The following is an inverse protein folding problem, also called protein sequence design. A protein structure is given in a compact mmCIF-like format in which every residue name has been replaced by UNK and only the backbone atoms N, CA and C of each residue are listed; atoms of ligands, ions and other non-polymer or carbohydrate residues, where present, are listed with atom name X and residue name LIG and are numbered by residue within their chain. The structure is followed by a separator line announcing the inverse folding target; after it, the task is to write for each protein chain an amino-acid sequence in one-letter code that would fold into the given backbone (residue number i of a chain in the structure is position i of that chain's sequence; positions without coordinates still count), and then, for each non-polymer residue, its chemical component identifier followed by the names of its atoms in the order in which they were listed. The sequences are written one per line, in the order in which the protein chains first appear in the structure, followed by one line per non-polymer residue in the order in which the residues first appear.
data_IF_089576167352
#
_entry.id   IF_089576167352
#
_cell.length_a   1.000
_cell.length_b   1.000
_cell.length_c   1.000
_cell.angle_alpha   90.00
_cell.angle_beta   90.00
_cell.angle_gamma   90.00
#
_symmetry.space_group_name_H-M   'P 1'
#
loop_
_entity.id
_entity.type
_entity.pdbx_description
1 polymer ?
#
# COMPACT_ATOMS: atom_id res chain seq x y z
N UNK A 1 -14.08 51.80 -39.64
CA UNK A 1 -15.32 50.17 -39.72
C UNK A 1 -14.71 49.26 -38.74
N UNK A 2 -16.05 49.22 -37.99
CA UNK A 2 -16.15 48.49 -36.63
C UNK A 2 -17.10 47.50 -37.14
N UNK A 3 -16.65 45.85 -36.63
CA UNK A 3 -17.26 44.39 -37.36
C UNK A 3 -17.77 43.96 -35.94
N UNK A 4 -18.30 44.25 -34.88
CA UNK A 4 -18.10 43.40 -33.45
C UNK A 4 -19.80 42.48 -34.00
N UNK A 5 -19.17 41.37 -34.18
CA UNK A 5 -20.19 39.92 -34.16
C UNK A 5 -20.41 39.36 -32.64
N UNK A 6 -22.06 39.74 -32.41
CA UNK A 6 -22.48 39.56 -30.60
C UNK A 6 -22.54 38.18 -30.65
N UNK A 7 -22.70 37.29 -30.26
CA UNK A 7 -23.17 36.34 -29.79
C UNK A 7 -24.65 36.33 -27.94
N UNK A 8 -25.59 35.66 -27.60
CA UNK A 8 -26.00 36.27 -26.79
C UNK A 8 -25.69 35.77 -25.36
N UNK A 9 -26.20 36.33 -24.18
CA UNK A 9 -26.46 35.83 -22.75
C UNK A 9 -27.38 34.94 -22.62
N UNK A 10 -26.87 33.54 -21.89
CA UNK A 10 -27.66 32.99 -21.19
C UNK A 10 -28.05 33.68 -19.85
N UNK A 11 -29.23 33.59 -19.66
CA UNK A 11 -30.24 33.73 -18.36
C UNK A 11 -30.15 32.94 -17.60
N UNK A 12 -29.83 32.96 -15.93
CA UNK A 12 -30.47 31.83 -15.08
C UNK A 12 -32.00 32.13 -15.13
N UNK A 13 -32.58 31.01 -14.92
CA UNK A 13 -33.75 30.71 -13.95
C UNK A 13 -33.61 29.55 -13.09
N UNK A 14 -34.04 30.15 -12.13
CA UNK A 14 -33.89 29.46 -10.91
C UNK A 14 -35.55 29.22 -10.21
N UNK A 15 -36.36 28.46 -9.50
CA UNK A 15 -37.53 28.12 -8.69
C UNK A 15 -38.62 28.29 -9.27
N UNK A 16 -39.86 27.93 -8.24
CA UNK A 16 -39.65 26.75 -7.86
C UNK A 16 -41.20 26.34 -8.08
N UNK A 17 -41.78 25.14 -7.17
CA UNK A 17 -42.81 24.13 -6.69
C UNK A 17 -43.89 23.27 -7.21
N UNK A 18 -44.08 22.31 -6.47
CA UNK A 18 -44.91 21.50 -7.14
C UNK A 18 -46.69 21.87 -6.65
N UNK A 19 -47.35 20.87 -7.34
CA UNK A 19 -48.57 20.73 -6.85
C UNK A 19 -49.42 19.53 -7.59
N UNK A 20 -49.92 18.03 -7.10
CA UNK A 20 -50.76 17.51 -6.84
C UNK A 20 -51.20 16.96 -7.89
N UNK A 21 -51.81 15.87 -8.43
CA UNK A 21 -52.93 15.33 -8.93
C UNK A 21 -53.38 14.39 -7.69
N UNK A 22 -54.15 14.51 -6.59
CA UNK A 22 -55.35 13.77 -5.96
C UNK A 22 -56.60 13.33 -6.42
N UNK A 23 -57.07 12.53 -5.57
CA UNK A 23 -58.49 12.00 -5.47
C UNK A 23 -58.36 9.86 -5.38
N UNK A 24 -58.76 9.34 -4.83
CA UNK A 24 -60.03 9.44 -3.75
C UNK A 24 -59.84 8.67 -2.58
N UNK A 25 -59.99 9.42 -1.63
CA UNK A 25 -60.64 9.14 -0.16
C UNK A 25 -61.73 7.94 -0.10
N UNK A 26 -61.66 7.62 1.28
CA UNK A 26 -62.59 7.37 2.18
C UNK A 26 -61.92 6.06 3.49
N UNK A 27 -61.84 6.48 4.53
CA UNK A 27 -62.68 6.86 5.83
C UNK A 27 -61.95 7.05 6.80
N UNK A 28 -62.75 8.20 7.25
CA UNK A 28 -62.25 8.83 9.04
C UNK A 28 -61.15 7.82 10.05
N UNK A 29 -60.78 8.58 10.95
CA UNK A 29 -61.00 9.70 11.79
C UNK A 29 -60.63 9.45 13.04
N UNK A 30 -59.77 10.67 13.35
CA UNK A 30 -59.13 10.95 14.83
C UNK A 30 -59.71 11.65 15.53
N UNK A 31 -60.67 11.32 16.68
CA UNK A 31 -61.40 12.16 18.00
C UNK A 31 -60.61 11.41 19.04
N UNK A 32 -59.65 11.75 19.71
CA UNK A 32 -58.69 11.78 20.80
C UNK A 32 -60.11 11.86 21.59
N UNK A 33 -59.38 10.86 23.27
CA UNK A 33 -60.24 11.41 24.51
C UNK A 33 -59.02 10.27 25.32
N UNK A 34 -57.93 11.24 26.46
CA UNK A 34 -57.94 10.61 27.65
C UNK A 34 -58.68 9.86 28.30
N UNK A 35 -58.59 8.48 28.93
CA UNK A 35 -59.13 7.89 29.42
C UNK A 35 -58.48 6.49 29.69
N UNK A 36 -58.17 5.54 30.25
CA UNK A 36 -58.11 4.61 31.39
C UNK A 36 -57.36 3.62 30.52
N UNK A 37 -56.28 3.32 30.27
CA UNK A 37 -55.69 2.07 30.34
C UNK A 37 -55.45 1.28 31.67
N UNK A 38 -56.68 0.11 31.89
CA UNK A 38 -56.94 -0.78 32.76
C UNK A 38 -55.47 -1.51 32.92
N UNK A 39 -55.16 -1.81 33.97
CA UNK A 39 -54.41 -3.23 34.42
C UNK A 39 -54.84 -4.06 33.62
N UNK A 40 -54.03 -4.83 32.79
CA UNK A 40 -53.33 -6.00 31.93
C UNK A 40 -52.52 -6.28 33.05
N UNK A 41 -52.53 -7.12 34.34
CA UNK A 41 -51.96 -7.82 35.02
C UNK A 41 -50.97 -8.39 33.77
N UNK A 42 -50.29 -8.17 33.54
CA UNK A 42 -48.61 -9.34 32.02
C UNK A 42 -48.59 -10.67 33.72
N UNK A 43 -48.74 -11.42 32.93
CA UNK A 43 -48.71 -12.61 33.68
C UNK A 43 -47.40 -12.79 33.60
N UNK A 44 -46.48 -13.50 34.58
CA UNK A 44 -44.63 -13.67 34.02
C UNK A 44 -44.11 -14.37 33.84
N UNK A 45 -43.66 -14.08 32.61
CA UNK A 45 -43.40 -15.04 31.67
C UNK A 45 -42.60 -16.05 32.39
N UNK A 46 -42.88 -17.51 32.14
CA UNK A 46 -42.08 -18.84 32.76
C UNK A 46 -40.54 -18.43 32.04
N UNK A 47 -39.89 -18.13 33.09
CA UNK A 47 -37.98 -18.06 32.85
C UNK A 47 -37.86 -19.16 32.48
N UNK A 48 -36.84 -19.30 31.16
CA UNK A 48 -36.32 -20.78 30.57
C UNK A 48 -35.06 -21.02 31.52
N UNK A 49 -35.04 -22.45 31.95
CA UNK A 49 -33.86 -22.79 32.68
C UNK A 49 -32.64 -23.03 32.20
N UNK A 50 -32.13 -22.32 30.92
CA UNK A 50 -31.27 -21.54 30.87
C UNK A 50 -30.83 -20.42 31.12
N UNK A 51 -31.87 -20.12 31.25
CA UNK A 51 -31.86 -18.31 32.19
C UNK A 51 -31.35 -18.51 33.40
N UNK A 52 -31.84 -18.85 34.34
CA UNK A 52 -32.13 -19.48 35.43
C UNK A 52 -30.20 -20.20 36.12
N UNK A 53 -30.20 -20.92 34.80
CA UNK A 53 -28.55 -21.73 35.14
C UNK A 53 -27.47 -20.41 34.30
N UNK A 54 -27.67 -19.38 33.75
CA UNK A 54 -26.61 -18.34 33.07
C UNK A 54 -26.57 -17.70 33.95
N UNK A 55 -27.70 -16.76 35.06
CA UNK A 55 -27.62 -16.20 36.22
C UNK A 55 -26.61 -16.44 37.37
N UNK A 56 -26.90 -18.04 37.48
CA UNK A 56 -26.40 -19.18 38.53
C UNK A 56 -24.49 -19.02 38.14
N UNK A 57 -24.07 -19.13 37.34
CA UNK A 57 -23.12 -19.41 36.88
C UNK A 57 -22.34 -18.03 36.62
N UNK A 58 -23.09 -17.18 36.29
CA UNK A 58 -22.27 -15.55 36.28
C UNK A 58 -22.12 -15.26 37.82
N UNK A 59 -23.23 -15.32 38.53
CA UNK A 59 -23.04 -15.25 40.70
C UNK A 59 -21.50 -16.45 41.12
N UNK A 60 -21.36 -17.68 40.33
CA UNK A 60 -20.18 -18.65 41.23
C UNK A 60 -19.29 -17.24 40.26
N UNK A 61 -19.02 -17.18 39.15
CA UNK A 61 -18.05 -15.92 38.89
C UNK A 61 -17.67 -14.89 39.77
N UNK A 62 -18.71 -13.95 39.90
CA UNK A 62 -18.96 -12.90 40.61
C UNK A 62 -17.84 -13.20 42.09
N UNK A 63 -18.66 -14.39 42.51
CA UNK A 63 -18.24 -14.93 43.99
C UNK A 63 -16.98 -15.51 44.27
N UNK A 64 -16.09 -15.92 42.97
CA UNK A 64 -14.73 -16.27 42.66
C UNK A 64 -14.10 -14.92 42.72
N UNK A 65 -14.28 -13.95 42.28
CA UNK A 65 -13.35 -12.27 42.49
C UNK A 65 -13.43 -11.90 43.54
N UNK A 66 -14.88 -12.17 44.18
CA UNK A 66 -14.71 -11.80 45.16
C UNK A 66 -13.88 -12.40 46.35
N UNK A 67 -13.72 -13.76 46.27
CA UNK A 67 -12.97 -14.19 46.85
C UNK A 67 -11.48 -14.39 46.80
N UNK A 68 -10.98 -13.98 45.37
CA UNK A 68 -9.57 -13.44 45.44
C UNK A 68 -9.27 -11.77 45.87
N UNK A 69 -10.41 -10.95 46.06
CA UNK A 69 -10.43 -9.76 46.34
C UNK A 69 -10.22 -9.97 47.54
N UNK A 70 -11.01 -10.33 48.76
CA UNK A 70 -10.83 -10.89 49.71
C UNK A 70 -10.05 -11.38 50.42
N UNK A 71 -9.35 -12.48 49.64
CA UNK A 71 -8.40 -13.19 50.17
C UNK A 71 -8.88 -14.49 50.41
N UNK A 72 -9.81 -15.36 50.59
CA UNK A 72 -10.65 -15.96 50.99
C UNK A 72 -10.96 -17.25 50.71
N UNK A 73 -9.97 -18.00 51.26
CA UNK A 73 -9.72 -19.73 50.82
C UNK A 73 -11.31 -20.53 51.08
N UNK A 74 -11.95 -19.81 51.71
CA UNK A 74 -12.97 -20.33 51.98
C UNK A 74 -14.46 -20.28 50.88
N UNK A 75 -13.92 -18.74 50.35
CA UNK A 75 -15.06 -18.01 49.02
C UNK A 75 -13.86 -19.43 47.84
N UNK A 76 -12.71 -19.60 47.74
CA UNK A 76 -12.68 -20.12 46.65
C UNK A 76 -13.17 -21.95 47.04
N UNK A 77 -13.01 -22.15 48.08
CA UNK A 77 -13.50 -23.59 48.06
C UNK A 77 -15.44 -23.79 48.21
N UNK A 78 -15.93 -22.77 47.99
CA UNK A 78 -17.18 -22.45 47.84
C UNK A 78 -17.74 -22.74 46.40
N UNK A 79 -16.88 -22.31 45.56
CA UNK A 79 -16.75 -22.11 43.78
C UNK A 79 -16.24 -22.88 43.32
N UNK A 80 -14.42 -23.12 43.70
CA UNK A 80 -13.64 -24.44 42.64
C UNK A 80 -14.11 -25.81 43.22
N UNK A 81 -14.12 -26.52 42.30
CA UNK A 81 -14.42 -27.88 41.95
C UNK A 81 -12.42 -28.25 43.11
N UNK A 82 -12.56 -29.26 44.02
CA UNK A 82 -11.21 -30.13 43.98
C UNK A 82 -10.11 -30.33 43.15
N UNK A 83 -10.46 -30.92 41.96
CA UNK A 83 -9.38 -31.00 40.88
C UNK A 83 -9.43 -29.79 39.62
N UNK A 84 -9.75 -28.89 40.13
CA UNK A 84 -9.77 -27.56 39.34
C UNK A 84 -8.52 -26.93 38.86
N UNK A 85 -8.48 -26.69 37.01
CA UNK A 85 -7.06 -26.59 36.69
C UNK A 85 -7.56 -25.20 35.72
N UNK A 86 -6.48 -24.03 36.29
CA UNK A 86 -5.94 -23.06 35.92
C UNK A 86 -4.82 -22.68 34.72
N UNK A 87 -5.40 -22.51 33.26
CA UNK A 87 -4.10 -22.20 32.41
C UNK A 87 -3.61 -21.00 32.37
N UNK A 88 -2.87 -20.71 32.31
CA UNK A 88 -1.95 -19.37 31.85
C UNK A 88 -0.93 -19.19 30.48
N UNK A 89 -1.09 -18.72 29.46
CA UNK A 89 -0.18 -17.96 28.90
C UNK A 89 1.67 -18.56 29.12
N UNK A 90 2.33 -18.74 28.41
CA UNK A 90 3.62 -18.95 28.66
C UNK A 90 4.66 -17.78 29.51
N UNK A 91 5.19 -18.42 30.54
CA UNK A 91 5.51 -17.06 31.58
C UNK A 91 5.47 -17.10 32.76
N UNK A 92 4.53 -17.72 33.12
CA UNK A 92 3.26 -17.73 34.11
C UNK A 92 3.58 -18.54 35.21
N UNK A 93 4.73 -19.46 34.75
CA UNK A 93 4.71 -20.82 36.28
C UNK A 93 3.46 -21.62 36.01
N UNK A 94 2.67 -21.85 35.28
CA UNK A 94 1.27 -22.34 35.14
C UNK A 94 1.65 -23.73 34.17
N UNK A 95 0.36 -24.73 34.25
CA UNK A 95 -1.40 -24.39 34.60
C UNK A 95 -0.71 -24.95 36.24
N UNK A 96 -1.82 -24.35 36.98
CA UNK A 96 -2.22 -24.71 38.38
C UNK A 96 -3.06 -25.72 38.60
N UNK A 97 -3.24 -26.95 39.15
CA UNK A 97 -3.66 -27.96 39.59
C UNK A 97 -4.15 -28.34 41.12
N UNK A 98 -5.48 -28.08 41.03
CA UNK A 98 -6.18 -28.02 42.50
C UNK A 98 -6.49 -26.94 42.79
N UNK A 99 -7.96 -26.49 43.32
CA UNK A 99 -8.24 -25.58 44.14
C UNK A 99 -7.40 -24.86 45.85
N UNK A 100 -6.40 -25.89 45.67
CA UNK A 100 -5.68 -25.21 46.80
C UNK A 100 -4.33 -24.85 46.07
N UNK A 101 -3.88 -24.83 44.93
CA UNK A 101 -3.03 -24.58 44.68
C UNK A 101 -3.48 -23.22 43.68
N UNK A 102 -4.68 -23.12 43.12
CA UNK A 102 -4.99 -21.89 42.69
C UNK A 102 -5.40 -20.57 43.70
N UNK A 103 -6.00 -20.98 45.17
CA UNK A 103 -6.44 -20.30 46.32
C UNK A 103 -4.75 -19.68 46.61
N UNK A 104 -3.73 -20.80 46.73
CA UNK A 104 -2.46 -20.06 46.86
C UNK A 104 -1.72 -19.35 46.22
N UNK A 105 -2.09 -19.07 44.63
CA UNK A 105 -1.42 -18.32 44.02
C UNK A 105 -2.35 -16.87 44.06
N UNK A 106 -3.63 -16.76 44.08
CA UNK A 106 -3.85 -15.66 44.33
C UNK A 106 -3.76 -15.14 45.77
N UNK A 107 -3.80 -15.66 46.69
CA UNK A 107 -2.95 -14.69 47.94
C UNK A 107 -1.92 -14.42 47.82
N UNK A 108 -0.92 -15.32 47.07
CA UNK A 108 0.31 -14.80 46.77
C UNK A 108 0.09 -13.58 46.40
N UNK A 109 -0.63 -12.94 45.25
CA UNK A 109 -0.71 -12.07 44.55
C UNK A 109 -0.94 -10.96 45.40
N UNK A 110 -2.57 -11.15 46.05
CA UNK A 110 -2.50 -10.16 47.40
C UNK A 110 -1.48 -10.06 48.25
N UNK A 111 -1.01 -10.93 48.45
CA UNK A 111 0.28 -10.29 50.14
C UNK A 111 0.96 -9.76 49.20
N UNK A 112 1.38 -10.22 47.97
CA UNK A 112 3.22 -9.54 47.43
C UNK A 112 2.86 -8.45 46.02
N UNK A 113 1.84 -8.53 45.73
CA UNK A 113 1.58 -7.23 44.60
C UNK A 113 0.44 -6.71 44.93
N UNK A 114 -0.18 -6.66 45.90
CA UNK A 114 -1.32 -5.75 46.42
C UNK A 114 -2.39 -5.27 45.36
N UNK A 115 -3.16 -7.19 44.71
CA UNK A 115 -3.66 -7.26 43.67
C UNK A 115 -5.01 -7.01 44.27
N UNK A 116 -5.69 -5.99 42.97
CA UNK A 116 -7.47 -6.68 43.02
C UNK A 116 -8.09 -6.38 41.64
N UNK A 117 -9.03 -7.12 41.52
CA UNK A 117 -9.60 -7.39 40.35
C UNK A 117 -10.94 -6.67 40.44
N UNK A 118 -11.38 -6.32 39.26
CA UNK A 118 -12.60 -5.80 38.16
C UNK A 118 -13.47 -7.03 37.35
N UNK A 119 -14.32 -7.59 37.51
CA UNK A 119 -15.05 -7.72 36.19
C UNK A 119 -15.84 -6.36 35.44
N UNK A 120 -14.97 -6.20 33.82
CA UNK A 120 -15.50 -5.56 33.49
C UNK A 120 -16.45 -5.48 32.66
N UNK A 121 -16.51 -6.54 32.17
CA UNK A 121 -18.03 -7.18 31.39
C UNK A 121 -18.02 -8.90 31.34
N UNK A 122 -18.99 -9.28 31.48
CA UNK A 122 -19.25 -10.89 31.22
C UNK A 122 -20.29 -11.22 30.40
N UNK A 123 -19.96 -12.41 30.00
CA UNK A 123 -21.16 -13.10 28.89
C UNK A 123 -21.13 -14.48 29.61
N UNK A 124 -22.08 -15.11 29.92
CA UNK A 124 -22.93 -16.15 29.75
C UNK A 124 -23.30 -17.36 28.60
N UNK A 125 -23.57 -18.40 28.29
CA UNK A 125 -24.12 -19.24 27.60
C UNK A 125 -25.30 -20.27 28.10
N UNK A 126 -24.89 -20.04 29.28
CA UNK A 126 -25.69 -21.43 30.37
C UNK A 126 -25.03 -22.76 29.93
N UNK A 127 -23.11 -22.48 29.79
CA UNK A 127 -22.49 -24.21 29.71
C UNK A 127 -21.33 -22.87 30.25
N UNK A 128 -20.59 -22.48 29.45
CA UNK A 128 -19.44 -21.43 29.83
C UNK A 128 -19.50 -20.05 30.45
N UNK A 129 -18.63 -19.10 30.97
CA UNK A 129 -18.73 -17.97 31.27
C UNK A 129 -17.26 -17.32 30.63
N UNK A 130 -17.87 -16.05 30.28
CA UNK A 130 -16.15 -15.31 29.71
C UNK A 130 -16.33 -14.24 30.03
N UNK A 131 -15.26 -13.54 30.63
CA UNK A 131 -15.20 -12.69 31.61
C UNK A 131 -14.23 -11.80 31.14
N UNK A 132 -14.17 -10.25 30.64
CA UNK A 132 -13.22 -9.30 30.48
C UNK A 132 -13.37 -8.60 32.13
N UNK A 133 -11.61 -8.49 32.38
CA UNK A 133 -11.22 -7.94 33.76
C UNK A 133 -10.30 -7.00 33.48
N UNK A 134 -9.86 -6.64 34.57
CA UNK A 134 -9.01 -5.52 35.14
C UNK A 134 -8.15 -5.88 36.09
N UNK A 135 -6.83 -6.21 36.42
CA UNK A 135 -5.83 -6.58 37.46
C UNK A 135 -5.26 -5.67 38.13
N UNK A 136 -5.58 -4.70 38.81
CA UNK A 136 -4.56 -3.82 39.40
C UNK A 136 -3.75 -4.24 40.41
N UNK A 137 -2.44 -3.83 40.82
CA UNK A 137 -0.93 -4.39 41.44
C UNK A 137 -0.48 -3.01 42.35
N UNK A 138 -1.45 -2.27 43.11
CA UNK A 138 -1.23 -1.40 43.60
C UNK A 138 0.26 -1.10 44.34
N UNK A 139 0.80 -2.60 44.78
CA UNK A 139 2.36 -2.23 45.19
C UNK A 139 3.41 -2.13 44.48
N UNK A 140 3.35 -2.26 43.09
CA UNK A 140 3.81 -2.43 42.07
C UNK A 140 3.59 -1.10 40.91
N UNK A 141 2.42 -1.24 40.94
CA UNK A 141 2.02 0.12 40.09
C UNK A 141 1.58 -0.16 38.74
N UNK A 142 1.04 -0.97 38.41
CA UNK A 142 1.04 -2.16 37.08
C UNK A 142 -0.93 -2.32 37.09
N UNK A 143 -1.17 -2.00 35.89
CA UNK A 143 -2.61 -2.35 35.60
C UNK A 143 -2.61 -3.23 34.45
N UNK A 144 -3.12 -4.42 34.31
CA UNK A 144 -3.18 -5.47 33.86
C UNK A 144 -4.26 -5.57 33.23
N UNK A 145 -4.53 -6.07 31.86
CA UNK A 145 -6.08 -6.71 31.49
C UNK A 145 -6.16 -7.57 30.55
N UNK A 146 -7.21 -8.56 30.67
CA UNK A 146 -7.33 -9.75 29.76
C UNK A 146 -9.11 -9.99 30.29
N UNK A 147 -9.40 -11.38 29.54
CA UNK A 147 -10.35 -12.19 29.22
C UNK A 147 -10.02 -13.88 29.33
N UNK A 148 -10.67 -14.39 30.77
CA UNK A 148 -10.93 -15.81 30.82
C UNK A 148 -12.09 -15.91 30.65
N UNK A 149 -12.17 -17.48 30.49
CA UNK A 149 -13.25 -18.59 29.85
C UNK A 149 -12.94 -19.77 31.57
N UNK A 150 -14.48 -19.96 31.89
CA UNK A 150 -14.54 -20.42 33.01
C UNK A 150 -15.58 -21.94 32.30
N UNK A 151 -15.30 -22.81 32.81
CA UNK A 151 -16.39 -24.55 33.01
C UNK A 151 -16.70 -24.83 33.83
N UNK A 152 -17.48 -25.37 34.04
CA UNK A 152 -18.48 -26.17 35.37
C UNK A 152 -18.55 -27.09 35.50
N UNK A 153 -19.39 -28.12 36.47
CA UNK A 153 -18.86 -29.33 36.93
C UNK A 153 -21.24 -29.05 36.69
N UNK A 154 -21.65 -29.91 37.16
CA UNK A 154 -22.66 -30.33 37.33
C UNK A 154 -23.41 -29.55 38.58
N UNK A 155 -23.01 -29.58 39.35
CA UNK A 155 -22.78 -28.49 40.93
C UNK A 155 -22.86 -26.83 40.69
N UNK A 156 -22.53 -26.99 38.93
CA UNK A 156 -21.91 -25.29 38.86
C UNK A 156 -20.60 -24.61 40.22
N UNK A 157 -19.94 -26.12 39.74
CA UNK A 157 -18.85 -25.38 40.62
C UNK A 157 -17.82 -25.32 39.35
N UNK A 158 -16.69 -24.10 39.16
CA UNK A 158 -15.43 -23.76 37.98
C UNK A 158 -14.87 -25.72 38.14
N UNK A 159 -14.61 -25.63 37.57
CA UNK A 159 -13.49 -27.12 37.07
C UNK A 159 -12.38 -26.76 36.08
N UNK A 160 -12.31 -25.57 35.27
CA UNK A 160 -11.17 -24.93 34.70
C UNK A 160 -11.57 -23.39 34.24
N UNK A 161 -10.64 -22.78 34.23
CA UNK A 161 -10.03 -21.48 34.18
C UNK A 161 -9.10 -21.60 32.69
N UNK A 162 -9.64 -20.24 32.02
CA UNK A 162 -8.35 -20.35 30.48
C UNK A 162 -8.13 -19.27 30.67
N UNK A 163 -7.05 -18.49 30.94
CA UNK A 163 -6.72 -16.78 30.99
C UNK A 163 -5.80 -16.58 30.04
N UNK A 164 -6.51 -15.20 29.85
CA UNK A 164 -6.07 -14.66 28.26
C UNK A 164 -5.43 -13.25 28.71
N UNK A 165 -4.78 -12.88 29.18
CA UNK A 165 -4.36 -11.49 29.11
C UNK A 165 -3.37 -10.83 27.83
N UNK A 166 -3.52 -9.18 27.93
CA UNK A 166 -2.87 -8.70 26.85
C UNK A 166 -1.32 -8.79 27.29
N UNK A 167 -1.04 -10.13 26.91
CA UNK A 167 0.60 -10.60 26.59
C UNK A 167 1.07 -9.93 25.75
N UNK A 168 2.56 -9.68 25.58
CA UNK A 168 3.33 -9.53 24.16
C UNK A 168 3.49 -10.55 23.85
N UNK A 169 3.83 -10.66 22.62
CA UNK A 169 4.17 -11.69 21.67
C UNK A 169 5.41 -12.35 21.78
N UNK A 170 5.75 -13.55 22.75
CA UNK A 170 7.10 -14.01 23.19
C UNK A 170 7.64 -14.15 21.10
N UNK A 171 8.83 -13.25 21.03
CA UNK A 171 9.33 -13.88 19.78
C UNK A 171 10.11 -15.10 19.61
N UNK A 172 10.23 -15.52 20.55
CA UNK A 172 11.00 -16.78 20.45
C UNK A 172 10.35 -17.95 20.63
N UNK A 173 9.03 -17.88 20.77
CA UNK A 173 7.97 -18.69 20.22
C UNK A 173 7.70 -19.39 19.19
N UNK A 174 7.23 -20.11 18.46
CA UNK A 174 6.87 -20.43 17.27
C UNK A 174 5.44 -20.26 17.67
N UNK A 175 4.78 -20.78 18.92
CA UNK A 175 3.39 -21.03 19.07
C UNK A 175 2.99 -20.18 20.67
N UNK A 176 2.28 -18.81 20.79
CA UNK A 176 1.91 -18.69 21.73
C UNK A 176 0.54 -19.07 22.07
N UNK A 177 0.57 -19.89 23.00
CA UNK A 177 -0.56 -21.23 23.42
C UNK A 177 -0.85 -21.17 24.87
N UNK A 178 -1.62 -21.64 25.87
CA UNK A 178 -1.85 -21.97 27.04
C UNK A 178 -0.88 -23.06 27.43
N UNK A 179 -0.31 -23.05 28.43
CA UNK A 179 0.76 -23.76 28.59
C UNK A 179 -0.16 -25.21 29.25
N UNK A 180 0.30 -26.21 28.20
CA UNK A 180 -0.07 -27.74 28.67
C UNK A 180 -1.80 -27.34 28.24
N UNK A 181 -2.52 -26.83 27.72
CA UNK A 181 -3.58 -26.85 27.63
C UNK A 181 -3.70 -27.60 26.34
N UNK A 182 -4.89 -28.47 26.37
CA UNK A 182 -4.38 -29.78 25.11
C UNK A 182 -5.36 -29.52 24.03
N UNK A 183 -5.22 -28.81 22.98
CA UNK A 183 -5.21 -27.65 22.16
C UNK A 183 -5.99 -29.02 20.81
N UNK A 184 -5.09 -29.59 20.54
CA UNK A 184 -5.60 -30.92 19.47
C UNK A 184 -6.14 -31.86 20.19
N UNK A 185 -6.13 -32.07 21.11
CA UNK A 185 -7.43 -33.10 21.58
C UNK A 185 -8.58 -32.78 22.29
N UNK A 186 -8.59 -31.13 22.03
CA UNK A 186 -10.06 -30.75 22.09
C UNK A 186 -10.46 -29.93 20.89
N UNK A 187 -10.01 -30.33 19.75
CA UNK A 187 -10.42 -29.75 18.29
C UNK A 187 -10.28 -28.82 18.22
N UNK A 188 -9.29 -27.85 18.49
CA UNK A 188 -9.12 -26.72 18.38
C UNK A 188 -7.76 -26.84 16.89
N UNK A 189 -8.12 -26.03 15.98
CA UNK A 189 -7.22 -26.15 14.98
C UNK A 189 -5.58 -25.89 15.31
N UNK A 190 -4.53 -27.12 15.42
CA UNK A 190 -3.38 -27.03 15.63
C UNK A 190 -2.51 -26.95 14.11
N UNK A 191 -3.03 -26.81 12.78
CA UNK A 191 -2.56 -26.42 11.82
C UNK A 191 -3.00 -25.55 10.92
N UNK A 192 -2.12 -24.78 10.37
CA UNK A 192 -2.36 -24.03 9.34
C UNK A 192 -3.68 -24.24 8.45
N UNK A 193 -5.03 -23.31 8.57
CA UNK A 193 -6.12 -23.70 8.12
C UNK A 193 -5.51 -23.85 6.51
N UNK A 194 -6.03 -25.09 5.45
CA UNK A 194 -5.61 -25.30 3.73
C UNK A 194 -6.75 -23.84 3.70
N UNK A 195 -5.90 -23.74 2.77
CA UNK A 195 -6.92 -22.20 1.74
C UNK A 195 -8.42 -22.50 1.40
N UNK A 196 -9.20 -21.62 1.60
CA UNK A 196 -10.84 -22.20 1.76
C UNK A 196 -11.28 -22.22 0.59
N UNK A 197 -10.56 -22.44 -0.61
CA UNK A 197 -10.56 -22.64 -1.85
C UNK A 197 -10.85 -24.07 -2.61
N UNK A 198 -11.09 -24.60 -1.92
CA UNK A 198 -11.81 -26.02 -3.06
C UNK A 198 -10.15 -26.77 -3.44
N UNK A 199 -8.77 -26.38 -3.18
CA UNK A 199 -8.03 -27.44 -3.66
C UNK A 199 -7.94 -28.08 -2.47
N UNK A 200 -7.61 -29.51 -2.63
CA UNK A 200 -6.80 -30.75 -1.81
C UNK A 200 -5.86 -30.56 -1.48
N UNK A 201 -5.42 -30.06 -0.64
CA UNK A 201 -3.72 -30.63 -0.29
C UNK A 201 -3.77 -32.00 -0.09
N UNK A 202 -3.61 -32.26 -1.21
CA UNK A 202 -3.22 -33.59 -1.12
C UNK A 202 -1.57 -33.61 -2.19
N UNK A 203 -0.49 -34.07 -1.25
CA UNK A 203 0.56 -33.68 -1.76
C UNK A 203 0.64 -33.90 -3.45
N UNK A 204 1.49 -33.19 -4.37
CA UNK A 204 2.24 -33.16 -5.44
C UNK A 204 1.07 -34.21 -6.69
N UNK A 205 0.33 -32.26 -7.01
CA UNK A 205 0.10 -32.64 -8.27
C UNK A 205 -0.10 -31.04 -9.03
N UNK A 206 0.79 -30.84 -9.78
CA UNK A 206 1.32 -30.15 -11.05
C UNK A 206 0.13 -29.25 -11.63
N UNK A 207 -0.27 -28.14 -10.95
CA UNK A 207 -0.47 -26.73 -11.27
C UNK A 207 0.91 -26.32 -11.40
N UNK A 208 1.76 -25.58 -12.22
CA UNK A 208 2.69 -25.19 -12.64
C UNK A 208 3.42 -24.23 -11.43
N UNK A 209 3.40 -24.80 -9.99
CA UNK A 209 4.06 -23.42 -9.17
C UNK A 209 4.57 -22.53 -9.98
N UNK A 210 4.33 -20.97 -10.62
CA UNK A 210 5.27 -19.71 -10.32
C UNK A 210 5.97 -20.19 -9.91
N UNK A 211 6.73 -20.80 -9.70
CA UNK A 211 8.12 -20.87 -9.23
C UNK A 211 8.24 -19.49 -8.45
N UNK A 212 8.92 -19.94 -7.30
CA UNK A 212 9.56 -19.16 -6.66
C UNK A 212 10.79 -17.76 -7.60
N UNK A 213 11.00 -18.34 -9.07
CA UNK A 213 11.57 -17.72 -9.86
C UNK A 213 10.40 -16.84 -10.93
N UNK A 214 9.04 -17.55 -11.21
CA UNK A 214 8.52 -16.72 -11.58
C UNK A 214 7.68 -15.44 -10.75
N UNK A 215 7.68 -15.51 -9.61
CA UNK A 215 7.51 -14.90 -8.38
C UNK A 215 8.19 -13.97 -8.23
N UNK A 216 9.51 -14.32 -8.31
CA UNK A 216 10.66 -13.06 -8.32
C UNK A 216 11.25 -12.45 -9.42
N UNK A 217 10.49 -13.24 -10.64
CA UNK A 217 10.03 -12.13 -11.76
C UNK A 217 9.10 -11.52 -11.83
N UNK A 218 7.86 -11.87 -11.20
CA UNK A 218 6.86 -10.65 -11.03
C UNK A 218 7.26 -9.54 -10.25
N UNK A 219 8.09 -10.14 -9.21
CA UNK A 219 8.31 -9.22 -7.97
C UNK A 219 9.81 -8.34 -8.08
N UNK A 220 10.56 -8.23 -9.44
CA UNK A 220 12.13 -8.15 -9.63
C UNK A 220 11.63 -6.76 -10.14
N UNK A 221 11.11 -6.22 -10.23
CA UNK A 221 10.83 -4.38 -10.12
C UNK A 221 11.11 -3.88 -8.89
N UNK A 222 10.84 -4.72 -7.62
CA UNK A 222 10.61 -4.51 -6.19
C UNK A 222 12.10 -4.68 -5.41
N UNK A 223 12.87 -5.32 -6.34
CA UNK A 223 14.37 -5.51 -5.62
C UNK A 223 14.86 -3.90 -5.98
N UNK A 224 16.00 -4.07 -4.62
CA UNK A 224 16.89 -2.84 -4.56
C UNK A 224 17.08 -2.13 -5.64
N UNK A 225 17.17 -1.07 -5.98
CA UNK A 225 17.41 -0.61 -7.05
C UNK A 225 18.82 -0.55 -7.73
N UNK A 226 19.05 -1.47 -8.86
CA UNK A 226 20.98 -1.08 -9.46
C UNK A 226 21.01 0.73 -9.53
N UNK A 227 21.06 0.80 -8.90
CA UNK A 227 21.99 2.56 -8.85
C UNK A 227 23.16 2.36 -9.94
N UNK A 228 23.96 1.34 -10.28
CA UNK A 228 25.06 1.34 -11.40
C UNK A 228 24.85 2.46 -12.51
N UNK A 229 25.86 2.95 -12.84
CA UNK A 229 25.33 4.17 -13.96
C UNK A 229 25.36 3.50 -15.33
N UNK A 230 24.91 3.86 -16.28
CA UNK A 230 24.57 3.04 -17.42
C UNK A 230 26.19 2.63 -18.07
N UNK A 231 26.15 2.09 -18.71
CA UNK A 231 27.92 1.51 -19.44
C UNK A 231 28.15 2.99 -20.82
N UNK A 232 28.70 3.33 -21.32
CA UNK A 232 29.42 4.05 -21.95
C UNK A 232 29.12 3.64 -23.14
N UNK A 233 28.68 1.81 -23.43
CA UNK A 233 28.67 2.01 -25.27
C UNK A 233 27.26 1.54 -24.73
N UNK A 234 25.73 1.26 -23.91
CA UNK A 234 24.61 1.36 -23.86
C UNK A 234 24.16 2.78 -24.31
N UNK A 235 24.61 3.59 -23.35
CA UNK A 235 24.62 5.10 -23.55
C UNK A 235 25.39 5.63 -25.27
N UNK A 236 26.46 5.49 -25.48
CA UNK A 236 26.42 5.52 -27.30
C UNK A 236 25.52 5.37 -28.10
N UNK A 237 25.07 3.99 -28.11
CA UNK A 237 24.13 3.51 -28.93
C UNK A 237 22.33 4.13 -28.81
N UNK A 238 22.27 4.33 -27.33
CA UNK A 238 20.92 4.82 -26.86
C UNK A 238 21.16 6.01 -28.15
N UNK A 239 22.00 7.02 -27.52
CA UNK A 239 21.82 8.49 -28.32
C UNK A 239 22.10 8.94 -29.52
N UNK A 240 21.84 7.67 -30.46
CA UNK A 240 21.59 7.73 -31.92
C UNK A 240 20.12 7.24 -32.24
N UNK A 241 19.49 6.89 -31.22
CA UNK A 241 18.31 6.44 -31.61
C UNK A 241 17.08 7.13 -30.82
N UNK A 242 15.71 7.16 -31.49
CA UNK A 242 14.37 7.85 -31.70
C UNK A 242 14.05 6.77 -30.35
N UNK A 243 12.87 7.56 -29.32
CA UNK A 243 11.95 7.14 -28.51
C UNK A 243 11.33 6.58 -29.11
N UNK A 244 10.56 6.73 -30.51
CA UNK A 244 9.50 6.31 -31.45
C UNK A 244 10.25 4.49 -31.79
N UNK A 245 11.57 4.25 -32.01
CA UNK A 245 12.11 3.10 -32.34
C UNK A 245 11.83 2.04 -30.98
N UNK A 246 12.83 2.66 -29.91
CA UNK A 246 12.88 2.47 -28.44
C UNK A 246 11.23 1.46 -28.42
N UNK A 247 10.25 2.60 -28.51
CA UNK A 247 8.93 2.00 -28.00
C UNK A 247 8.81 0.58 -29.05
N UNK A 248 9.02 0.85 -30.42
CA UNK A 248 8.71 -0.26 -31.37
C UNK A 248 9.39 -1.35 -31.02
N UNK A 249 10.41 -1.57 -29.88
CA UNK A 249 11.91 -2.39 -29.39
C UNK A 249 10.92 -3.34 -28.46
N UNK A 250 10.41 -2.26 -27.37
CA UNK A 250 9.40 -2.58 -26.31
C UNK A 250 8.63 -3.27 -26.36
N UNK A 251 7.77 -2.89 -27.70
CA UNK A 251 6.29 -3.51 -27.95
C UNK A 251 7.05 -5.04 -28.52
N UNK A 252 7.75 -5.15 -29.19
CA UNK A 252 8.07 -6.58 -29.48
C UNK A 252 9.08 -7.24 -28.74
N UNK A 253 9.38 -7.08 -27.17
CA UNK A 253 9.08 -7.81 -25.98
C UNK A 253 7.80 -7.74 -24.90
N UNK A 254 6.63 -7.38 -25.61
CA UNK A 254 5.53 -7.27 -25.10
C UNK A 254 5.15 -6.07 -24.04
N UNK A 255 6.09 -4.70 -23.96
CA UNK A 255 5.87 -4.42 -23.45
C UNK A 255 4.87 -2.64 -24.37
N UNK A 256 3.99 -2.07 -23.93
CA UNK A 256 3.26 -1.80 -25.14
C UNK A 256 3.04 -0.26 -24.28
N UNK A 257 3.21 0.06 -23.02
CA UNK A 257 2.67 1.28 -22.01
C UNK A 257 4.29 1.72 -21.67
N UNK A 258 5.41 2.37 -22.18
CA UNK A 258 6.80 2.82 -21.77
C UNK A 258 6.90 4.09 -22.23
N UNK A 259 5.93 4.57 -22.98
CA UNK A 259 6.18 6.17 -23.23
C UNK A 259 5.40 7.23 -22.39
N UNK A 260 5.98 8.26 -21.88
CA UNK A 260 4.78 9.42 -20.88
C UNK A 260 4.41 10.07 -21.89
N UNK A 261 3.14 10.57 -21.38
CA UNK A 261 1.64 11.16 -21.81
C UNK A 261 1.87 12.26 -21.20
N UNK A 262 2.07 13.40 -22.28
CA UNK A 262 1.57 14.74 -22.00
C UNK A 262 2.63 15.67 -21.61
N UNK A 263 4.09 14.73 -21.43
CA UNK A 263 5.17 15.50 -21.09
C UNK A 263 5.94 15.61 -22.36
N UNK A 264 6.78 17.06 -22.38
CA UNK A 264 7.53 17.79 -23.76
C UNK A 264 8.54 18.67 -22.92
N UNK A 265 9.71 18.64 -24.02
CA UNK A 265 10.56 19.30 -23.93
C UNK A 265 10.78 20.86 -23.35
N UNK A 266 11.26 21.27 -22.42
CA UNK A 266 11.49 22.83 -21.70
C UNK A 266 12.48 23.60 -22.54
N UNK A 267 13.87 23.16 -22.56
CA UNK A 267 14.81 23.22 -23.10
C UNK A 267 14.86 23.04 -25.04
N UNK A 268 14.47 23.66 -25.94
CA UNK A 268 14.46 23.37 -27.37
C UNK A 268 15.95 22.84 -28.27
N UNK A 269 17.05 23.52 -27.48
CA UNK A 269 18.75 23.62 -27.76
C UNK A 269 18.69 22.39 -26.99
N UNK A 270 18.76 21.70 -25.75
CA UNK A 270 18.72 20.34 -24.82
C UNK A 270 17.46 19.42 -25.02
N UNK A 271 17.58 18.79 -26.29
CA UNK A 271 16.35 17.78 -26.44
C UNK A 271 16.97 15.97 -26.21
N UNK A 272 18.56 15.82 -25.84
CA UNK A 272 18.73 14.39 -25.73
C UNK A 272 18.98 14.14 -24.11
N UNK A 273 18.03 13.39 -23.32
CA UNK A 273 18.07 12.95 -22.50
C UNK A 273 18.24 11.03 -22.43
N UNK A 274 19.30 10.91 -21.54
CA UNK A 274 19.86 9.73 -21.52
C UNK A 274 20.12 9.76 -20.19
N UNK A 275 19.84 8.55 -19.23
CA UNK A 275 19.91 8.16 -17.84
C UNK A 275 19.67 7.18 -17.30
N UNK A 276 19.94 7.15 -15.79
CA UNK A 276 19.18 6.12 -15.22
C UNK A 276 18.30 6.65 -14.00
N UNK A 277 17.07 6.19 -13.69
CA UNK A 277 16.21 6.71 -12.96
C UNK A 277 16.19 6.98 -11.59
N UNK A 278 16.31 8.25 -11.11
CA UNK A 278 16.07 8.66 -9.76
C UNK A 278 14.47 8.87 -9.37
N UNK A 279 13.65 8.62 -8.29
CA UNK A 279 12.65 8.79 -8.22
C UNK A 279 11.52 9.59 -7.25
N UNK A 280 10.58 10.42 -7.51
CA UNK A 280 10.84 11.60 -6.11
C UNK A 280 8.84 11.36 -6.54
N UNK A 281 8.09 10.79 -5.74
CA UNK A 281 7.07 11.00 -5.17
C UNK A 281 6.32 12.31 -4.41
N UNK A 282 4.99 12.43 -5.24
CA UNK A 282 4.29 13.13 -4.53
C UNK A 282 3.05 12.76 -4.16
N UNK A 283 2.30 13.38 -3.30
CA UNK A 283 0.96 12.90 -2.56
C UNK A 283 0.57 14.48 -2.92
N UNK A 284 -0.79 14.35 -2.16
CA UNK A 284 -1.58 15.83 -2.23
C UNK A 284 -1.46 16.37 -0.82
N UNK A 285 -0.98 18.06 -0.45
CA UNK A 285 -0.57 18.52 0.63
C UNK A 285 -1.64 18.75 1.88
N UNK A 286 -1.06 18.80 2.70
CA UNK A 286 -1.89 19.50 3.75
C UNK A 286 -1.37 20.41 4.81
N UNK A 287 -2.41 21.48 4.64
CA UNK A 287 -1.93 23.16 5.36
C UNK A 287 -1.19 22.52 6.43
N UNK A 288 -1.17 21.58 7.33
CA UNK A 288 -0.94 21.32 8.91
C UNK A 288 0.72 20.87 8.62
N UNK A 289 0.89 20.40 7.65
CA UNK A 289 2.78 19.52 7.12
C UNK A 289 3.16 20.46 6.12
N UNK A 290 2.83 20.97 5.36
CA UNK A 290 3.53 21.41 3.90
C UNK A 290 3.68 23.07 4.35
N UNK A 291 4.73 23.39 5.58
CA UNK A 291 4.73 24.68 5.75
C UNK A 291 6.35 24.79 4.95
N UNK A 292 6.59 26.42 4.95
CA UNK A 292 7.79 27.04 4.50
C UNK A 292 8.79 26.26 5.63
N UNK A 293 8.62 26.06 6.65
CA UNK A 293 9.99 25.33 7.45
C UNK A 293 10.00 23.73 7.14
N UNK A 294 9.07 23.32 6.96
CA UNK A 294 9.06 22.08 6.79
C UNK A 294 9.82 21.56 5.59
N UNK A 295 9.73 22.68 4.59
CA UNK A 295 10.48 22.61 3.35
C UNK A 295 11.91 22.93 3.52
N UNK A 296 12.25 23.72 4.09
CA UNK A 296 13.55 24.52 4.69
C UNK A 296 14.68 23.30 5.11
N UNK A 297 14.06 22.26 5.56
CA UNK A 297 14.81 20.84 6.34
C UNK A 297 15.65 19.98 5.40
N UNK A 298 16.94 19.54 5.84
CA UNK A 298 17.74 19.04 4.91
C UNK A 298 16.68 17.69 4.62
N UNK A 299 16.02 16.82 5.59
CA UNK A 299 15.89 15.65 5.47
C UNK A 299 14.67 15.88 4.30
N UNK A 300 13.92 17.26 3.90
CA UNK A 300 12.57 17.26 2.92
C UNK A 300 13.21 16.15 1.47
N UNK A 301 12.65 14.94 1.19
CA UNK A 301 13.17 14.16 0.00
C UNK A 301 13.49 15.65 -1.35
N UNK A 302 13.07 16.23 -1.15
CA UNK A 302 13.48 17.03 -2.51
C UNK A 302 14.18 17.45 -2.83
N UNK A 303 14.83 18.32 -1.49
CA UNK A 303 16.34 18.62 -1.51
C UNK A 303 17.24 17.76 -1.06
N UNK A 304 16.91 16.90 -0.50
CA UNK A 304 17.81 15.49 -0.64
C UNK A 304 18.15 15.35 -1.75
N UNK A 305 17.48 14.81 -2.55
CA UNK A 305 17.81 14.58 -4.07
C UNK A 305 18.56 15.95 -4.93
N UNK A 306 18.60 17.05 -4.47
CA UNK A 306 19.04 17.98 -5.10
C UNK A 306 20.34 17.93 -5.18
N UNK A 307 20.63 17.19 -3.52
CA UNK A 307 22.54 17.13 -3.21
C UNK A 307 22.93 15.55 -3.04
N UNK A 308 22.27 14.61 -3.27
CA UNK A 308 22.39 13.48 -3.84
C UNK A 308 22.54 12.43 -4.75
N UNK A 309 21.97 13.34 -5.94
CA UNK A 309 22.23 12.97 -7.39
C UNK A 309 23.31 12.66 -7.69
N UNK A 310 23.72 11.74 -8.48
CA UNK A 310 24.91 11.69 -8.79
C UNK A 310 24.77 11.88 -10.50
N UNK A 311 26.00 12.04 -11.09
CA UNK A 311 26.53 12.21 -12.59
C UNK A 311 25.85 10.85 -13.63
N UNK A 312 25.04 11.12 -14.28
CA UNK A 312 24.44 10.51 -15.62
C UNK A 312 23.23 10.12 -14.83
N UNK A 313 22.29 10.00 -13.47
CA UNK A 313 21.57 9.98 -13.46
C UNK A 313 19.99 10.88 -13.90
N UNK A 314 18.69 10.62 -13.66
CA UNK A 314 17.43 11.35 -13.94
C UNK A 314 16.74 11.26 -13.40
N UNK A 315 16.01 12.64 -12.58
CA UNK A 315 15.17 12.73 -11.37
C UNK A 315 14.01 12.51 -12.57
N UNK A 316 12.89 11.71 -11.86
CA UNK A 316 11.68 11.22 -12.46
C UNK A 316 10.98 11.95 -11.20
N UNK A 317 10.09 12.40 -11.49
CA UNK A 317 9.11 12.93 -10.63
C UNK A 317 7.47 12.58 -10.78
N UNK A 318 6.80 12.28 -9.86
CA UNK A 318 5.20 12.07 -10.21
C UNK A 318 4.97 12.92 -9.41
N UNK A 319 4.46 13.91 -10.40
CA UNK A 319 3.49 15.36 -9.78
C UNK A 319 2.14 14.63 -9.86
N UNK A 320 1.50 13.54 -9.89
CA UNK A 320 0.94 13.18 -9.75
C UNK A 320 -0.63 13.73 -11.38
N UNK A 321 -0.08 14.58 -12.48
CA UNK A 321 -0.77 15.25 -13.62
C UNK A 321 -1.15 16.48 -12.99
N UNK A 322 -0.22 17.36 -11.84
CA UNK A 322 -0.82 17.92 -11.29
C UNK A 322 -0.30 19.09 -11.78
N UNK A 323 -1.18 20.42 -12.50
CA UNK A 323 -0.79 21.41 -12.98
C UNK A 323 -1.11 22.90 -12.15
N UNK A 324 -1.51 23.19 -11.24
CA UNK A 324 -1.50 24.35 -10.36
C UNK A 324 -0.28 24.58 -9.57
N UNK A 325 0.43 23.75 -9.48
CA UNK A 325 1.61 24.09 -8.81
C UNK A 325 3.15 23.51 -8.89
N UNK A 326 3.99 24.10 -9.55
CA UNK A 326 5.68 23.76 -9.92
C UNK A 326 6.19 22.71 -8.97
N UNK A 327 6.64 21.82 -9.56
CA UNK A 327 6.53 20.31 -8.62
C UNK A 327 8.62 20.83 -8.51
N UNK A 328 9.06 21.17 -8.89
CA UNK A 328 10.51 21.73 -8.80
C UNK A 328 10.47 23.13 -9.57
N UNK A 329 11.64 23.69 -9.42
CA UNK A 329 12.06 25.17 -9.34
C UNK A 329 13.38 25.63 -9.98
N UNK A 330 14.23 26.81 -10.62
CA UNK A 330 15.24 26.83 -11.23
C UNK A 330 16.50 26.60 -10.36
N UNK A 331 16.21 26.96 -9.03
CA UNK A 331 17.42 26.64 -8.45
C UNK A 331 17.91 25.14 -8.08
N UNK A 332 16.66 24.60 -7.70
CA UNK A 332 17.22 23.17 -7.67
C UNK A 332 17.58 22.23 -8.53
N UNK A 333 16.91 23.29 -9.66
CA UNK A 333 16.87 22.21 -10.80
C UNK A 333 18.63 22.40 -11.41
N UNK A 334 19.56 24.05 -11.55
CA UNK A 334 20.54 24.55 -11.77
C UNK A 334 21.49 23.63 -10.53
N UNK A 335 21.12 23.12 -9.22
CA UNK A 335 22.09 22.27 -8.61
C UNK A 335 22.52 20.99 -8.57
N UNK A 336 20.90 20.24 -9.35
CA UNK A 336 21.26 19.15 -10.01
C UNK A 336 22.03 18.97 -11.63
N UNK A 337 21.81 20.17 -12.21
CA UNK A 337 22.66 20.08 -13.52
C UNK A 337 24.06 19.91 -13.00
N UNK A 338 24.65 20.78 -12.21
CA UNK A 338 25.70 21.23 -11.68
C UNK A 338 26.80 20.25 -11.33
N UNK A 339 25.82 19.02 -10.42
CA UNK A 339 26.21 17.94 -10.14
C UNK A 339 26.36 17.06 -11.00
N UNK A 340 26.10 17.46 -12.46
CA UNK A 340 26.07 16.12 -13.48
C UNK A 340 24.87 15.36 -13.87
N UNK A 341 23.83 15.85 -12.92
CA UNK A 341 22.77 14.57 -13.46
C UNK A 341 22.18 14.56 -15.02
N UNK A 342 21.65 14.29 -15.70
CA UNK A 342 21.32 13.82 -17.31
C UNK A 342 20.44 14.86 -17.47
N UNK A 343 19.25 14.61 -16.75
CA UNK A 343 18.24 15.22 -16.53
C UNK A 343 17.10 15.28 -15.55
N UNK A 344 15.90 16.08 -15.98
CA UNK A 344 14.69 16.00 -15.35
C UNK A 344 13.72 16.02 -15.84
N UNK A 345 12.60 15.19 -15.07
CA UNK A 345 11.56 14.70 -16.18
C UNK A 345 10.21 14.55 -15.10
N UNK A 346 9.14 15.35 -15.17
CA UNK A 346 8.37 15.41 -14.27
C UNK A 346 6.32 15.25 -15.36
N UNK A 347 5.40 14.25 -14.74
CA UNK A 347 4.10 14.91 -15.05
C UNK A 347 3.60 15.70 -14.74
N UNK A 348 3.61 16.83 -13.94
CA UNK A 348 3.22 18.14 -13.67
C UNK A 348 4.03 18.80 -14.11
N UNK A 349 3.56 20.65 -13.41
CA UNK A 349 4.32 21.70 -13.76
C UNK A 349 5.62 21.74 -13.20
N UNK A 350 6.42 22.50 -13.80
CA UNK A 350 7.54 23.14 -13.01
C UNK A 350 7.28 24.44 -12.66
N UNK A 351 8.22 25.29 -12.08
CA UNK A 351 8.17 26.59 -11.46
C UNK A 351 9.59 26.95 -12.51
N UNK A 352 9.62 29.00 -12.69
CA UNK A 352 10.25 29.65 -13.03
C UNK A 352 10.64 28.93 -14.67
N UNK A 353 9.64 29.23 -15.36
CA UNK A 353 9.88 28.42 -16.82
C UNK A 353 10.80 28.86 -17.92
N UNK A 354 11.06 30.20 -18.04
CA UNK A 354 12.23 31.13 -18.33
C UNK A 354 13.70 30.41 -18.04
N UNK A 355 14.26 30.51 -16.59
CA UNK A 355 15.48 30.38 -16.28
C UNK A 355 15.38 28.26 -16.28
N UNK A 356 14.06 28.05 -16.39
CA UNK A 356 14.71 25.65 -16.19
C UNK A 356 15.33 26.07 -17.85
N UNK A 357 13.98 26.51 -18.62
CA UNK A 357 14.43 26.26 -20.32
C UNK A 357 15.85 26.62 -20.84
N UNK A 358 16.16 27.94 -19.87
CA UNK A 358 18.26 28.17 -20.65
C UNK A 358 18.85 27.49 -19.62
N UNK A 359 18.35 26.23 -18.81
CA UNK A 359 19.24 25.41 -17.98
C UNK A 359 20.28 24.32 -19.41
N UNK A 360 21.39 24.46 -19.39
CA UNK A 360 22.22 23.79 -20.17
C UNK A 360 21.76 22.38 -20.17
N UNK A 361 21.04 21.68 -20.12
CA UNK A 361 20.69 19.82 -20.00
C UNK A 361 19.20 19.47 -20.24
N UNK A 362 18.52 18.56 -20.62
CA UNK A 362 17.49 18.01 -21.22
C UNK A 362 16.31 17.92 -19.88
N UNK A 363 15.22 18.88 -19.76
CA UNK A 363 14.48 19.17 -18.84
C UNK A 363 12.68 19.04 -19.51
N UNK A 364 12.42 18.01 -19.05
CA UNK A 364 11.00 17.41 -19.37
C UNK A 364 9.37 17.89 -18.67
N UNK A 365 8.87 18.54 -18.67
CA UNK A 365 7.28 18.53 -18.20
C UNK A 365 5.71 18.76 -18.87
N UNK A 366 4.94 18.64 -18.24
CA UNK A 366 3.60 19.26 -18.75
C UNK A 366 3.43 20.54 -18.74
N UNK A 367 3.95 20.88 -17.86
CA UNK A 367 3.52 21.98 -17.69
C UNK A 367 4.20 23.16 -16.96
N UNK A 368 4.18 24.24 -16.83
CA UNK A 368 4.33 25.80 -16.34
C UNK A 368 3.72 26.10 -15.37
N UNK A 369 3.77 26.46 -13.77
CA UNK A 369 3.09 27.24 -13.08
C UNK A 369 3.81 28.08 -12.03
N UNK A 370 3.41 29.08 -11.62
CA UNK A 370 4.56 29.81 -10.59
C UNK A 370 4.09 29.67 -9.43
N UNK A 371 3.05 29.17 -9.26
CA UNK A 371 2.97 28.83 -7.61
C UNK A 371 4.01 27.92 -6.85
N UNK A 372 4.33 27.42 -5.91
CA UNK A 372 5.75 26.46 -4.94
C UNK A 372 5.00 25.22 -4.89
N UNK A 373 5.32 23.92 -5.11
CA UNK A 373 4.76 22.92 -4.88
C UNK A 373 4.33 22.81 -3.36
N UNK A 374 4.19 23.12 -2.03
CA UNK A 374 3.68 23.48 -1.05
C UNK A 374 2.35 23.68 -1.18
N UNK A 375 1.72 24.57 -2.33
CA UNK A 375 0.20 24.90 -2.62
C UNK A 375 -0.55 23.86 -2.61
N UNK A 376 -0.57 22.28 -3.53
CA UNK A 376 -0.46 21.01 -3.82
C UNK A 376 0.28 19.86 -3.95
N UNK A 377 1.17 19.63 -2.94
CA UNK A 377 2.16 18.55 -3.24
C UNK A 377 2.99 18.76 -1.85
N UNK A 378 2.63 17.76 -1.38
CA UNK A 378 3.37 16.92 -0.17
C UNK A 378 4.76 15.58 -0.50
N UNK A 379 5.90 16.14 -0.44
CA UNK A 379 7.08 14.94 -0.98
C UNK A 379 6.98 13.86 0.24
N UNK A 380 6.62 12.71 -0.23
CA UNK A 380 6.28 11.88 0.47
C UNK A 380 7.80 10.59 0.52
N UNK A 381 7.92 10.24 -0.93
CA UNK A 381 9.15 9.29 -0.74
C UNK A 381 10.00 10.31 -1.79
N UNK A 382 10.84 8.92 -2.07
CA UNK A 382 12.20 9.11 -2.76
C UNK A 382 12.65 7.57 -3.07
N UNK A 383 13.44 7.21 -3.81
CA UNK A 383 14.01 5.81 -4.89
C UNK A 383 13.18 4.82 -4.41
N UNK A 384 11.65 5.03 -4.80
CA UNK A 384 10.59 4.04 -4.56
C UNK A 384 10.00 3.93 -6.32
N UNK A 385 9.35 2.94 -6.42
CA UNK A 385 8.55 2.69 -7.77
C UNK A 385 7.62 3.78 -8.11
N UNK A 386 7.36 4.80 -8.90
CA UNK A 386 6.58 5.45 -9.17
C UNK A 386 5.59 5.58 -10.75
N UNK A 387 4.63 5.69 -10.43
CA UNK A 387 4.13 6.02 -11.72
C UNK A 387 4.49 8.06 -12.79
N UNK A 388 4.34 8.00 -13.33
CA UNK A 388 5.19 9.19 -14.35
C UNK A 388 4.19 9.25 -15.47
N UNK A 389 3.33 10.26 -16.09
CA UNK A 389 2.73 10.49 -17.34
C UNK A 389 2.17 9.25 -17.63
N UNK A 390 1.67 8.32 -16.63
CA UNK A 390 0.87 6.54 -16.84
C UNK A 390 1.96 5.74 -17.08
N UNK A 391 3.31 5.87 -17.00
CA UNK A 391 4.11 4.73 -17.01
C UNK A 391 4.91 4.59 -15.48
N UNK A 392 4.80 3.31 -15.37
CA UNK A 392 5.65 3.19 -13.89
C UNK A 392 7.69 3.21 -14.27
N UNK A 393 8.17 3.75 -13.48
CA UNK A 393 9.57 4.15 -13.05
C UNK A 393 9.62 3.48 -12.23
N UNK A 394 10.39 2.56 -12.24
CA UNK A 394 11.30 2.09 -11.30
C UNK A 394 12.55 2.57 -11.19
N UNK A 395 13.45 2.79 -9.77
CA UNK A 395 14.79 3.49 -9.91
C UNK A 395 15.79 2.66 -10.36
N UNK A 396 16.63 2.98 -11.15
CA UNK A 396 17.82 2.23 -11.75
C UNK A 396 17.27 1.63 -13.25
N UNK A 397 15.60 2.10 -13.62
CA UNK A 397 15.39 2.41 -14.95
C UNK A 397 16.27 3.47 -15.74
N UNK A 398 16.06 2.88 -17.37
CA UNK A 398 17.01 3.83 -18.05
C UNK A 398 16.18 4.74 -18.44
N UNK A 399 16.33 5.66 -18.74
CA UNK A 399 14.87 6.78 -19.27
C UNK A 399 15.77 7.94 -20.74
N UNK A 400 15.03 7.37 -21.47
CA UNK A 400 15.58 8.10 -22.90
C UNK A 400 14.38 9.29 -23.25
N UNK A 401 14.65 10.29 -24.05
CA UNK A 401 14.50 11.34 -24.27
C UNK A 401 14.26 12.17 -25.47
N UNK A 402 13.64 12.55 -26.73
CA UNK A 402 13.77 13.34 -27.54
C UNK A 402 12.83 14.50 -28.00
N UNK A 403 12.82 14.79 -28.99
CA UNK A 403 11.47 16.24 -29.47
C UNK A 403 10.21 15.16 -29.16
N UNK A 404 9.83 13.97 -29.07
CA UNK A 404 8.63 13.74 -29.04
C UNK A 404 8.24 13.62 -27.81
N UNK A 405 8.97 13.29 -26.63
CA UNK A 405 8.97 12.78 -25.42
C UNK A 405 9.73 12.50 -24.58
N UNK A 406 9.48 11.41 -23.44
CA UNK A 406 10.22 10.48 -22.85
C UNK A 406 9.49 8.95 -22.76
N UNK A 407 10.77 8.06 -23.11
CA UNK A 407 10.33 6.88 -22.74
C UNK A 407 11.26 6.35 -21.81
N UNK A 408 10.46 5.00 -21.21
CA UNK A 408 10.96 4.40 -20.24
C UNK A 408 11.94 2.97 -20.06
N UNK A 409 12.95 2.54 -20.40
CA UNK A 409 13.46 1.00 -20.52
C UNK A 409 13.60 0.57 -19.31
N UNK A 410 12.52 -0.33 -18.77
CA UNK A 410 13.51 -1.91 -18.10
C UNK A 410 14.91 -1.75 -18.13
N UNK A 411 15.09 -1.42 -16.85
CA UNK A 411 17.14 -1.83 -16.54
C UNK A 411 17.70 -3.32 -17.36
N UNK A 412 16.86 -4.49 -16.78
CA UNK A 412 17.39 -5.43 -17.34
C UNK A 412 17.30 -5.61 -19.12
N UNK A 413 16.46 -4.91 -19.68
CA UNK A 413 16.17 -4.82 -20.95
C UNK A 413 16.97 -3.82 -21.90
N UNK A 414 18.31 -2.98 -21.11
CA UNK A 414 18.37 -1.98 -21.39
C UNK A 414 19.34 -2.23 -22.77
N UNK A 415 20.37 -2.88 -22.47
CA UNK A 415 21.08 -3.77 -23.54
C UNK A 415 20.61 -4.24 -24.64
N UNK A 416 20.00 -5.00 -24.80
CA UNK A 416 19.26 -5.78 -25.58
C UNK A 416 17.85 -4.68 -26.44
N UNK A 417 17.49 -3.66 -25.89
CA UNK A 417 16.45 -2.85 -26.31
C UNK A 417 17.44 -1.67 -26.87
N UNK A 418 18.94 -1.41 -26.84
CA UNK A 418 19.94 -0.40 -27.02
C UNK A 418 20.55 -0.99 -28.55
N UNK A 419 20.65 -2.07 -28.40
CA UNK A 419 21.10 -2.95 -29.67
C UNK A 419 20.60 -3.09 -30.93
N UNK A 420 19.01 -3.59 -30.42
CA UNK A 420 18.21 -4.45 -31.31
C UNK A 420 17.89 -2.39 -32.33
N UNK A 421 17.74 -1.66 -31.42
CA UNK A 421 16.77 -0.53 -31.57
C UNK A 421 17.96 0.46 -32.59
N UNK A 422 19.31 0.18 -32.28
CA UNK A 422 20.44 1.16 -33.09
C UNK A 422 20.60 0.35 -34.55
N UNK A 423 20.29 -0.85 -34.34
CA UNK A 423 20.42 -1.63 -35.77
C UNK A 423 18.90 -1.58 -36.60
N UNK A 424 17.87 -1.37 -35.91
CA UNK A 424 16.60 -0.88 -37.02
C UNK A 424 17.19 0.89 -36.85
N UNK A 425 17.25 1.36 -36.31
CA UNK A 425 17.41 2.83 -36.90
C UNK A 425 18.63 2.81 -38.36
N UNK A 426 19.20 2.30 -38.59
CA UNK A 426 20.24 2.23 -39.79
C UNK A 426 19.75 1.35 -40.67
N UNK A 427 18.97 0.54 -40.74
CA UNK A 427 17.87 -0.48 -41.15
C UNK A 427 16.91 0.79 -41.91
N UNK A 428 16.01 1.29 -40.80
CA UNK A 428 15.35 2.03 -41.20
C UNK A 428 15.64 3.57 -42.09
N UNK A 429 17.21 3.79 -41.67
CA UNK A 429 17.77 5.15 -42.17
C UNK A 429 17.79 4.81 -44.19
N UNK A 430 18.49 3.79 -44.30
CA UNK A 430 18.44 3.45 -45.54
C UNK A 430 17.20 2.69 -46.20
N UNK A 431 16.02 2.34 -45.30
CA UNK A 431 14.71 2.08 -46.18
C UNK A 431 13.87 3.67 -47.11
N UNK A 432 14.09 5.12 -46.09
CA UNK A 432 14.22 6.37 -45.44
C UNK A 432 14.79 6.74 -46.64
N UNK A 433 15.63 6.56 -46.96
CA UNK A 433 16.28 7.08 -48.69
C UNK A 433 15.70 6.34 -49.70
N UNK A 434 15.71 5.14 -49.57
CA UNK A 434 15.09 4.35 -50.42
C UNK A 434 13.63 5.35 -50.93
N UNK A 435 13.15 5.25 -49.87
CA UNK A 435 11.59 6.03 -50.22
C UNK A 435 11.79 7.10 -50.91
N UNK A 436 12.51 8.11 -50.20
CA UNK A 436 12.87 9.39 -50.45
C UNK A 436 13.51 9.03 -52.03
N UNK A 437 14.10 8.58 -52.45
CA UNK A 437 14.63 8.35 -53.79
C UNK A 437 14.00 7.38 -54.84
N UNK A 438 12.09 7.41 -54.43
CA UNK A 438 10.54 7.57 -55.36
C UNK A 438 10.50 5.86 -54.92
N UNK A 439 11.31 4.93 -54.27
CA UNK A 439 10.99 3.27 -54.20
C UNK A 439 9.49 3.56 -53.52
N UNK A 440 8.62 2.18 -53.88
CA UNK A 440 7.71 1.78 -53.14
C UNK A 440 8.15 1.71 -51.67
N UNK A 441 6.46 1.60 -51.06
CA UNK A 441 6.78 0.80 -49.37
C UNK A 441 6.60 -0.13 -49.28
N UNK A 442 5.90 -0.77 -50.66
CA UNK A 442 5.63 -2.45 -50.41
C UNK A 442 6.47 -3.48 -50.95
N UNK A 443 6.96 -4.10 -49.84
CA UNK A 443 8.06 -5.13 -50.21
C UNK A 443 9.33 -4.28 -49.62
N UNK A 444 9.26 -3.13 -49.05
CA UNK A 444 10.11 -2.05 -48.34
C UNK A 444 10.11 -2.15 -46.76
N UNK A 445 9.14 -1.86 -46.76
CA UNK A 445 8.90 -1.65 -45.20
C UNK A 445 7.57 -2.63 -44.57
N UNK A 446 7.78 -2.85 -43.88
CA UNK A 446 9.23 -3.86 -42.82
C UNK A 446 9.84 -4.24 -44.03
N UNK A 447 11.52 -4.23 -43.46
CA UNK A 447 12.64 -4.68 -44.06
C UNK A 447 12.44 -6.18 -44.52
N UNK A 448 11.85 -6.91 -45.75
CA UNK A 448 11.85 -8.18 -45.99
C UNK A 448 13.85 -8.55 -46.50
N UNK A 449 14.10 -9.85 -46.43
CA UNK A 449 14.72 -10.54 -46.60
C UNK A 449 16.01 -10.22 -47.82
N UNK A 450 15.16 -10.38 -48.74
CA UNK A 450 16.00 -9.45 -50.13
C UNK A 450 16.26 -8.18 -49.83
N UNK A 451 16.08 -7.10 -49.45
CA UNK A 451 16.30 -5.89 -48.79
C UNK A 451 17.68 -5.43 -48.10
N UNK A 452 17.20 -6.92 -46.68
CA UNK A 452 18.07 -6.46 -45.52
C UNK A 452 19.59 -7.42 -46.32
N UNK A 453 19.53 -8.08 -47.66
CA UNK A 453 20.76 -8.61 -48.38
C UNK A 453 21.23 -7.14 -48.91
N UNK A 454 20.35 -6.94 -49.24
CA UNK A 454 20.90 -5.26 -50.39
C UNK A 454 21.59 -4.31 -49.58
N UNK A 455 21.09 -4.23 -48.46
CA UNK A 455 21.65 -3.10 -47.25
C UNK A 455 23.09 -4.02 -47.51
N UNK A 456 23.25 -5.73 -46.76
CA UNK A 456 24.13 -5.76 -46.40
C UNK A 456 25.65 -5.80 -47.59
N UNK A 457 25.04 -5.96 -48.41
CA UNK A 457 26.01 -5.48 -49.85
C UNK A 457 26.52 -3.90 -49.66
N UNK A 458 25.56 -2.83 -49.51
CA UNK A 458 26.07 -1.86 -49.35
C UNK A 458 27.00 -1.78 -48.29
N UNK A 459 26.87 -1.92 -46.96
CA UNK A 459 27.95 -1.82 -46.14
C UNK A 459 28.41 -2.41 -46.07
N UNK A 460 28.90 -3.30 -46.60
CA UNK A 460 30.01 -4.36 -47.12
C UNK A 460 30.94 -3.05 -48.17
N UNK A 461 30.15 -2.51 -49.17
CA UNK A 461 31.36 -1.79 -50.15
C UNK A 461 31.17 -0.36 -49.65
N UNK A 462 30.40 0.06 -48.92
CA UNK A 462 31.10 1.35 -48.52
C UNK A 462 32.21 0.99 -47.09
N UNK A 463 32.24 -0.30 -46.30
CA UNK A 463 33.27 -0.31 -45.27
C UNK A 463 34.60 -0.37 -46.63
N UNK A 464 34.72 -1.26 -47.18
CA UNK A 464 35.81 -1.46 -48.40
C UNK A 464 36.38 0.53 -49.04
N UNK A 465 35.23 1.09 -49.66
CA UNK A 465 35.62 2.64 -49.89
C UNK A 465 36.19 3.49 -48.48
N UNK A 466 36.23 2.75 -47.34
CA UNK A 466 36.37 4.02 -46.13
C UNK A 466 37.97 3.32 -45.74
N UNK A 467 38.14 2.37 -46.22
CA UNK A 467 39.54 1.48 -45.48
C UNK A 467 40.46 1.59 -46.51
N UNK A 468 40.54 2.43 -47.82
CA UNK A 468 41.61 2.88 -49.08
C UNK A 468 42.02 4.37 -48.01
#
# INVERSE_FOLDING_TARGET
MRGRRRRPRLRQLLRPDAQKTCFMCHESGFRGCLAQRGQERGMPERRSSDDDRRETLERVVRAYFDACNESSVDGFNAVLANDAIHYFPPGTEGPYRGKEAIAALWLGFAQEKGSSWTIDRLLSDGNEVVVEWSHFKSRVGELIRGAEWYQFDRDGKIVEIRAYYASPRDPKLARNELDQFPYAQRGYPVDFPKNRHGRHDTGSRDTPAVSDEANAKAMAWRREPSVEPLSDEIRALLSNVSTATITTQLFKRGLRSRFMQGVRPRNPDRLRLIGVARTLRYIPMREDLDTLESWATRENPQRRMAEEICPGEVLVIDGRGELGCGTMGSILAARMMVRGAAGMVTDGAYRDGLEIGRLEWPIYSRGMNANTNLVRHHVEDADIPIGCGGVLVCPGDVVVGDADGVVVIPRHLAEDVAEAAARQEKEEAYIQEQVLSGASIVGLYPMNAENRERYRVRQEQASVEQGE
#
